data_IF_512201678769
#
_entry.id   IF_512201678769
#
_cell.length_a   1.000
_cell.length_b   1.000
_cell.length_c   1.000
_cell.angle_alpha   90.00
_cell.angle_beta   90.00
_cell.angle_gamma   90.00
#
_symmetry.space_group_name_H-M   'P 1'
#
loop_
_entity.id
_entity.type
_entity.pdbx_description
1 polymer ?
#
# COMPACT_ATOMS: atom_id res chain seq x y z
N UNK A 1 10.11 15.19 -2.12
CA UNK A 1 8.37 14.01 -2.08
C UNK A 1 8.87 12.49 -1.90
N UNK A 2 8.18 11.92 -1.19
CA UNK A 2 8.49 10.80 -0.73
C UNK A 2 7.45 10.14 -0.18
N UNK A 3 7.22 8.96 -1.27
CA UNK A 3 6.81 7.92 -1.22
C UNK A 3 6.73 6.44 -0.52
N UNK A 4 6.38 6.07 0.64
CA UNK A 4 6.48 5.29 1.56
C UNK A 4 5.30 4.05 1.05
N UNK A 5 6.50 2.69 0.70
CA UNK A 5 5.53 1.23 0.49
C UNK A 5 5.90 0.30 1.88
N UNK A 6 4.83 0.41 2.36
CA UNK A 6 4.35 -0.60 3.35
C UNK A 6 4.04 -2.27 2.97
N UNK A 7 5.07 -2.98 3.16
CA UNK A 7 4.22 -4.51 2.71
C UNK A 7 4.59 -5.64 3.59
N UNK A 8 3.65 -6.14 2.96
CA UNK A 8 3.82 -7.86 3.45
C UNK A 8 4.00 -8.88 2.89
N UNK A 9 5.13 -9.48 2.24
CA UNK A 9 4.79 -10.44 0.88
C UNK A 9 5.71 -11.74 1.18
N UNK A 10 4.76 -12.58 2.21
CA UNK A 10 4.98 -13.84 2.56
C UNK A 10 4.62 -14.93 1.42
N UNK A 11 4.48 -14.96 0.30
CA UNK A 11 4.23 -15.93 -0.86
C UNK A 11 5.22 -15.09 -2.16
N UNK A 12 5.04 -16.41 -3.06
CA UNK A 12 5.96 -15.86 -4.35
C UNK A 12 4.65 -14.98 -5.20
N UNK A 13 3.15 -14.99 -5.13
CA UNK A 13 2.23 -14.39 -6.03
C UNK A 13 2.26 -12.77 -5.04
N UNK A 14 2.53 -12.84 -3.92
CA UNK A 14 2.35 -11.61 -2.71
C UNK A 14 3.99 -10.69 -3.56
N UNK A 15 4.74 -11.43 -4.30
CA UNK A 15 6.59 -11.00 -4.30
C UNK A 15 5.69 -10.37 -5.61
N UNK A 16 5.45 -10.95 -6.68
CA UNK A 16 5.03 -10.51 -7.93
C UNK A 16 4.15 -9.52 -7.63
N UNK A 17 3.46 -9.32 -7.18
CA UNK A 17 2.78 -7.60 -6.97
C UNK A 17 3.22 -6.66 -6.44
N UNK A 18 4.36 -6.70 -5.29
CA UNK A 18 5.20 -5.84 -4.98
C UNK A 18 6.29 -5.50 -6.07
N UNK A 19 6.23 -6.35 -6.56
CA UNK A 19 7.58 -5.99 -7.80
C UNK A 19 6.86 -5.17 -9.10
N UNK A 20 5.96 -5.76 -9.41
CA UNK A 20 5.10 -4.99 -9.87
C UNK A 20 4.54 -3.47 -9.65
N UNK A 21 4.41 -3.20 -8.41
CA UNK A 21 4.17 -1.67 -7.66
C UNK A 21 5.14 -0.99 -7.56
N UNK A 22 6.18 -1.73 -7.33
CA UNK A 22 7.36 -1.18 -7.15
C UNK A 22 8.27 -0.46 -9.02
N UNK A 23 7.95 -1.29 -9.48
CA UNK A 23 8.45 -0.83 -11.28
C UNK A 23 7.40 0.53 -11.60
N UNK A 24 6.35 0.55 -11.17
CA UNK A 24 5.26 1.32 -11.62
C UNK A 24 5.38 2.96 -10.89
N UNK A 25 6.25 2.18 -9.30
CA UNK A 25 6.38 3.78 -8.63
C UNK A 25 7.48 4.40 -9.26
N UNK A 26 8.70 3.50 -8.96
CA UNK A 26 9.78 3.75 -9.67
C UNK A 26 9.75 4.04 -11.15
N UNK A 27 9.29 4.38 -12.26
CA UNK A 27 8.97 4.63 -13.80
C UNK A 27 10.06 5.43 -13.56
N UNK A 28 11.08 5.84 -14.17
CA UNK A 28 11.56 7.21 -14.83
C UNK A 28 10.86 8.79 -15.07
N UNK A 29 9.93 8.70 -15.81
CA UNK A 29 8.73 9.86 -16.23
C UNK A 29 8.83 10.17 -14.96
N UNK A 30 7.98 9.43 -13.93
CA UNK A 30 7.79 10.40 -12.07
C UNK A 30 9.21 10.84 -11.86
N UNK A 31 9.25 11.80 -11.65
CA UNK A 31 10.19 12.64 -11.52
C UNK A 31 10.08 13.56 -10.32
N UNK A 32 10.97 13.83 -9.11
CA UNK A 32 11.10 13.93 -7.52
C UNK A 32 10.10 13.38 -6.68
N UNK A 33 10.41 12.22 -6.89
CA UNK A 33 9.52 11.03 -5.80
C UNK A 33 10.48 10.10 -5.42
N UNK A 34 10.96 10.38 -4.01
CA UNK A 34 11.53 9.18 -3.60
C UNK A 34 10.64 8.46 -3.15
N UNK A 35 10.95 7.13 -3.56
CA UNK A 35 10.09 5.50 -2.84
C UNK A 35 11.00 4.73 -2.44
N UNK A 36 10.40 5.06 -0.86
CA UNK A 36 11.10 4.26 0.47
C UNK A 36 10.54 3.20 0.37
N UNK A 37 10.57 1.59 0.76
CA UNK A 37 9.89 0.64 1.31
C UNK A 37 9.88 0.06 2.84
N UNK A 38 9.48 -0.49 3.56
CA UNK A 38 9.19 -0.99 4.79
C UNK A 38 8.69 -2.32 5.02
N UNK A 39 8.75 -3.67 5.33
CA UNK A 39 8.35 -4.51 5.62
C UNK A 39 7.50 -3.58 6.69
N UNK A 40 6.10 -4.11 7.03
CA UNK A 40 4.74 -4.17 7.98
C UNK A 40 5.59 -4.69 9.20
N UNK A 41 6.03 -5.09 9.37
CA UNK A 41 6.27 -5.79 10.68
C UNK A 41 7.69 -4.97 11.33
N UNK A 42 7.97 -4.06 10.53
CA UNK A 42 9.13 -3.05 11.07
C UNK A 42 9.46 -1.85 11.09
N UNK A 43 7.90 -1.27 10.52
CA UNK A 43 7.58 -0.17 10.22
C UNK A 43 7.24 0.69 11.49
N UNK A 44 7.63 2.03 11.33
CA UNK A 44 7.54 2.96 12.80
C UNK A 44 6.98 4.02 12.13
N UNK A 45 6.57 4.62 13.43
CA UNK A 45 5.75 6.14 13.69
C UNK A 45 6.69 7.08 12.47
N UNK A 46 8.19 7.40 12.49
CA UNK A 46 8.98 8.23 12.02
C UNK A 46 8.52 8.00 10.35
N UNK A 47 8.77 6.48 10.02
CA UNK A 47 8.68 6.63 8.75
C UNK A 47 7.37 7.17 8.01
N UNK A 48 6.33 6.78 8.62
CA UNK A 48 4.89 7.35 8.08
C UNK A 48 5.02 8.64 7.81
N UNK A 49 5.27 9.71 9.31
CA UNK A 49 5.38 11.09 8.99
C UNK A 49 6.07 11.37 7.99
N UNK A 50 7.30 10.69 8.33
CA UNK A 50 7.70 11.96 7.37
C UNK A 50 7.84 11.13 5.61
N UNK A 51 7.21 10.55 5.08
CA UNK A 51 6.47 10.14 4.05
C UNK A 51 5.24 11.40 3.87
N UNK A 52 5.00 11.45 2.30
CA UNK A 52 4.08 12.23 1.75
C UNK A 52 2.79 11.54 0.94
N UNK A 53 2.84 10.37 1.04
CA UNK A 53 2.10 9.08 0.27
C UNK A 53 2.43 7.92 0.35
N UNK A 54 1.33 6.99 0.49
CA UNK A 54 1.71 5.50 0.77
C UNK A 54 1.20 4.66 -0.05
N UNK A 55 1.94 3.43 -0.40
CA UNK A 55 1.24 2.14 -1.02
C UNK A 55 1.38 1.03 0.10
N UNK A 56 0.51 0.57 0.26
CA UNK A 56 -0.16 -0.56 1.47
C UNK A 56 -0.32 -1.88 0.38
N UNK A 57 0.31 -2.93 0.55
CA UNK A 57 0.48 -4.43 0.29
C UNK A 57 0.03 -5.25 1.35
N UNK A 58 -0.76 -6.36 0.95
CA UNK A 58 -1.22 -7.47 1.94
C UNK A 58 -1.70 -8.86 1.54
N UNK A 59 -1.24 -9.67 1.94
CA UNK A 59 -2.50 -11.20 1.69
C UNK A 59 -3.85 -10.67 2.72
N UNK A 60 -4.84 -11.46 1.89
CA UNK A 60 -6.07 -11.25 2.95
C UNK A 60 -5.92 -12.59 3.23
N UNK A 61 -5.94 -12.31 4.68
CA UNK A 61 -6.23 -13.75 5.23
C UNK A 61 -7.22 -13.78 6.53
N UNK A 62 -7.57 -15.02 6.52
CA UNK A 62 -9.30 -15.11 7.27
C UNK A 62 -10.22 -13.88 7.55
N UNK A 63 -10.27 -13.43 5.94
CA UNK A 63 -11.52 -12.38 5.82
C UNK A 63 -10.85 -11.39 6.27
N UNK A 64 -9.78 -10.92 6.62
CA UNK A 64 -9.60 -9.82 7.22
C UNK A 64 -7.84 -8.91 6.38
N UNK A 65 -7.36 -8.34 6.48
CA UNK A 65 -6.05 -7.70 6.28
C UNK A 65 -4.45 -8.69 7.13
N UNK A 66 -3.75 -8.96 6.44
CA UNK A 66 -2.40 -9.60 7.24
C UNK A 66 -2.40 -9.16 8.87
N UNK A 67 -2.12 -9.99 9.69
CA UNK A 67 -1.76 -9.53 11.12
C UNK A 67 -0.62 -8.48 10.94
N UNK A 68 0.35 -8.86 10.05
CA UNK A 68 1.64 -8.16 9.83
C UNK A 68 0.78 -6.37 9.75
N UNK A 69 0.15 -6.46 8.57
CA UNK A 69 -0.33 -4.94 8.18
C UNK A 69 -1.05 -4.17 9.46
N UNK A 70 -2.02 -5.09 10.22
CA UNK A 70 -2.76 -4.79 11.11
C UNK A 70 -1.43 -4.06 12.28
N UNK A 71 -0.45 -4.95 12.49
CA UNK A 71 0.53 -4.81 13.94
C UNK A 71 1.21 -3.40 12.98
N UNK A 72 1.12 -2.98 11.78
CA UNK A 72 1.92 -2.08 11.23
C UNK A 72 1.07 -0.62 12.10
N UNK A 73 -0.52 -0.63 11.38
CA UNK A 73 -1.24 0.16 12.12
C UNK A 73 -1.25 0.01 13.52
N UNK A 74 -1.39 -0.85 14.10
CA UNK A 74 -1.62 -0.32 15.72
C UNK A 74 -0.48 0.44 16.06
N UNK A 75 0.49 0.33 15.31
CA UNK A 75 1.85 0.92 15.58
C UNK A 75 2.30 2.38 15.85
N UNK A 76 1.34 3.30 14.36
CA UNK A 76 1.54 4.08 13.88
C UNK A 76 -0.13 4.87 13.93
N UNK A 77 -1.08 4.27 14.25
CA UNK A 77 -2.18 5.27 14.27
C UNK A 77 -2.78 6.25 15.21
N UNK A 78 -2.21 6.43 16.49
CA UNK A 78 -2.22 7.33 17.12
C UNK A 78 -1.15 8.21 17.11
N UNK A 79 0.10 7.64 16.72
CA UNK A 79 0.96 9.19 16.32
C UNK A 79 0.94 10.02 15.47
N UNK A 80 0.47 9.22 13.97
CA UNK A 80 0.42 9.72 13.23
C UNK A 80 -0.87 10.08 12.96
N UNK A 81 -1.84 10.09 13.70
CA UNK A 81 -3.76 10.58 13.61
C UNK A 81 -3.20 11.86 13.53
N UNK A 82 -4.19 13.16 12.54
CA UNK A 82 -4.27 14.23 12.60
C UNK A 82 -3.24 15.13 11.89
N UNK A 83 -1.50 14.23 11.82
CA UNK A 83 -0.48 14.68 11.18
C UNK A 83 -0.28 14.35 10.04
N UNK A 84 -1.15 13.43 9.67
CA UNK A 84 -0.96 12.69 8.04
C UNK A 84 -1.97 12.96 7.07
N UNK A 85 -3.02 13.57 7.69
CA UNK A 85 -3.91 14.16 7.10
C UNK A 85 -3.80 14.52 5.81
N UNK A 86 -4.86 14.35 4.86
CA UNK A 86 -5.15 14.07 3.03
C UNK A 86 -4.21 13.77 2.32
N UNK A 87 -2.99 12.89 3.46
CA UNK A 87 -2.02 12.06 2.58
C UNK A 87 -2.39 11.33 1.84
N UNK A 88 -2.01 11.24 -0.04
CA UNK A 88 -2.50 9.94 -0.65
C UNK A 88 -2.15 8.54 -0.39
N UNK A 89 -3.09 7.52 -0.61
CA UNK A 89 -2.69 5.92 -0.66
C UNK A 89 -3.56 5.25 -1.82
N UNK A 90 -2.53 4.36 -1.62
CA UNK A 90 -3.18 3.28 -2.64
C UNK A 90 -3.14 1.86 -1.70
N UNK A 91 -4.01 0.81 -2.68
CA UNK A 91 -4.14 -0.39 -1.56
C UNK A 91 -3.45 -1.99 -2.76
N UNK A 92 -2.50 -2.95 -2.79
CA UNK A 92 -3.24 -4.19 -3.33
C UNK A 92 -3.36 -5.06 -1.94
N UNK A 93 -3.99 -6.31 -2.81
CA UNK A 93 -4.19 -6.93 -2.08
C UNK A 93 -4.52 -8.67 -2.70
N UNK A 94 -3.92 -9.73 -1.90
CA UNK A 94 -3.72 -11.12 -2.75
C UNK A 94 -4.63 -11.78 -2.09
N UNK A 95 -5.66 -13.15 -2.01
CA UNK A 95 -6.05 -13.60 -1.61
C UNK A 95 -7.22 -14.27 -2.07
N UNK A 96 -7.36 -15.24 -2.17
CA UNK A 96 -8.71 -16.53 -2.79
C UNK A 96 -10.14 -16.15 -2.40
N UNK A 97 -10.29 -16.07 -1.23
CA UNK A 97 -11.54 -15.58 -0.10
C UNK A 97 -11.16 -13.97 1.07
N UNK A 98 -12.30 -13.91 1.15
CA UNK A 98 -12.27 -12.86 2.09
C UNK A 98 -11.60 -11.37 1.86
N UNK A 99 -11.51 -11.30 0.81
CA UNK A 99 -10.83 -9.85 -0.14
C UNK A 99 -11.35 -8.98 0.84
N UNK A 100 -13.06 -9.07 0.92
CA UNK A 100 -13.84 -8.00 0.78
C UNK A 100 -13.42 -7.29 2.54
N UNK A 101 -13.77 -8.29 3.26
CA UNK A 101 -13.01 -8.26 4.57
C UNK A 101 -11.97 -7.35 4.94
N UNK A 102 -10.60 -7.36 4.27
CA UNK A 102 -9.04 -6.53 4.40
C UNK A 102 -9.61 -5.66 3.58
N UNK A 103 -10.30 -5.35 2.53
CA UNK A 103 -11.04 -4.25 1.76
C UNK A 103 -10.98 -3.28 3.02
N UNK A 104 -12.46 -3.70 3.64
CA UNK A 104 -13.14 -2.51 4.63
C UNK A 104 -12.70 -2.57 5.34
N UNK A 105 -11.44 -3.22 6.10
CA UNK A 105 -10.78 -2.93 7.17
C UNK A 105 -10.02 -2.22 7.41
N UNK A 106 -9.12 -1.73 5.89
CA UNK A 106 -8.04 -1.08 5.64
C UNK A 106 -8.91 0.13 4.92
N UNK A 107 -10.21 0.49 4.99
CA UNK A 107 -10.66 1.47 4.42
C UNK A 107 -11.34 2.00 5.52
N UNK A 108 -11.49 1.40 6.67
CA UNK A 108 -11.74 1.66 8.01
C UNK A 108 -10.78 2.75 8.47
N UNK A 109 -9.55 1.98 8.54
CA UNK A 109 -8.26 2.74 8.83
C UNK A 109 -7.62 3.79 8.83
N UNK A 110 -7.75 3.68 6.85
CA UNK A 110 -7.08 4.99 6.62
C UNK A 110 -7.75 6.22 6.38
N UNK A 111 -9.58 6.16 6.25
CA UNK A 111 -10.17 7.03 6.42
C UNK A 111 -10.48 7.46 8.25
N UNK A 112 -9.81 7.07 9.41
CA UNK A 112 -9.60 7.65 10.39
C UNK A 112 -8.29 8.08 10.39
N UNK A 113 -7.47 7.79 9.47
CA UNK A 113 -6.54 8.29 9.29
C UNK A 113 -6.35 9.86 8.81
N UNK A 114 -7.19 9.66 7.64
CA UNK A 114 -7.60 11.12 7.01
C UNK A 114 -6.85 10.88 5.95
N UNK A 115 -6.38 10.00 5.64
CA UNK A 115 -5.91 9.79 4.62
C UNK A 115 -6.84 9.13 3.29
N UNK A 116 -6.24 9.31 1.78
CA UNK A 116 -7.07 10.09 0.73
C UNK A 116 -6.84 8.63 -0.23
N UNK A 117 -7.71 8.59 -0.65
CA UNK A 117 -7.49 7.15 -1.65
C UNK A 117 -7.46 7.88 -3.11
N UNK A 118 -6.45 7.30 -3.67
CA UNK A 118 -5.30 7.75 -5.01
C UNK A 118 -5.62 7.23 -6.17
N UNK A 119 -6.29 6.04 -5.79
CA UNK A 119 -6.45 4.69 -7.02
C UNK A 119 -7.16 3.97 -6.42
N UNK A 120 -8.09 3.08 -7.12
CA UNK A 120 -8.88 1.94 -6.77
C UNK A 120 -7.85 0.60 -6.81
N UNK A 121 -8.27 0.06 -5.61
CA UNK A 121 -7.62 -0.72 -5.12
C UNK A 121 -6.95 -2.18 -5.97
N UNK A 122 -6.18 -3.06 -6.09
CA UNK A 122 -6.27 -3.97 -6.92
C UNK A 122 -6.43 -5.26 -5.79
N UNK A 123 -7.26 -5.96 -6.40
CA UNK A 123 -7.69 -7.74 -5.52
C UNK A 123 -6.96 -8.75 -6.73
N UNK A 124 -6.24 -9.16 -6.29
CA UNK A 124 -5.87 -10.79 -7.21
C UNK A 124 -6.45 -11.59 -6.30
N UNK A 125 -6.89 -13.03 -7.07
CA UNK A 125 -6.80 -13.76 -6.11
C UNK A 125 -5.83 -15.76 -7.33
N UNK A 126 -5.28 -15.72 -6.24
CA UNK A 126 -4.36 -17.19 -7.51
C UNK A 126 -3.41 -16.49 -8.05
N UNK A 127 -2.29 -17.13 -8.85
CA UNK A 127 -1.28 -16.79 -9.42
C UNK A 127 -1.45 -15.27 -10.51
N UNK A 128 -0.98 -14.25 -10.33
CA UNK A 128 -0.90 -12.89 -10.80
C UNK A 128 -1.04 -13.48 -12.81
N UNK A 129 -1.98 -12.74 -13.15
CA UNK A 129 -1.81 -12.66 -14.72
C UNK A 129 -1.24 -11.42 -15.18
N UNK A 130 -0.93 -11.56 -16.57
CA UNK A 130 -0.78 -10.05 -17.19
C UNK A 130 -1.27 -9.16 -16.75
N UNK A 131 -2.14 -9.41 -17.09
CA UNK A 131 -3.67 -8.01 -16.39
C UNK A 131 -3.85 -7.56 -15.24
N UNK A 132 -3.34 -8.56 -13.94
CA UNK A 132 -3.36 -8.55 -12.84
C UNK A 132 -1.82 -7.70 -12.20
N UNK A 133 -0.45 -8.04 -12.98
CA UNK A 133 0.72 -7.08 -13.26
C UNK A 133 0.68 -5.80 -13.58
N UNK A 134 -0.21 -5.77 -14.64
CA UNK A 134 -0.19 -4.13 -15.07
C UNK A 134 -0.92 -3.44 -14.23
N UNK A 135 -2.02 -4.08 -13.74
CA UNK A 135 -3.01 -2.96 -12.54
C UNK A 135 -1.91 -2.64 -11.23
N UNK A 136 -0.84 -3.47 -11.20
CA UNK A 136 -0.40 -3.52 -10.17
C UNK A 136 0.65 -2.40 -10.15
N UNK A 137 1.24 -2.25 -11.62
CA UNK A 137 2.17 -1.37 -11.96
C UNK A 137 1.59 0.08 -12.07
N UNK A 138 0.28 -0.01 -12.56
CA UNK A 138 -0.74 1.39 -12.63
C UNK A 138 -0.73 1.59 -11.71
N UNK A 139 -1.23 0.67 -10.68
CA UNK A 139 -1.44 1.45 -8.96
C UNK A 139 0.21 2.09 -8.35
N UNK A 140 1.09 1.79 -8.57
CA UNK A 140 2.24 2.31 -8.10
C UNK A 140 2.42 3.53 -8.32
N UNK A 141 2.59 3.73 -10.21
CA UNK A 141 2.47 4.47 -11.07
C UNK A 141 1.64 5.67 -10.78
N UNK A 142 0.30 5.23 -10.31
CA UNK A 142 -0.84 6.77 -10.19
C UNK A 142 -0.55 7.24 -8.82
N UNK A 143 -0.31 6.69 -7.85
CA UNK A 143 0.11 7.13 -6.61
C UNK A 143 1.31 7.67 -6.45
N UNK A 144 2.64 7.18 -7.24
CA UNK A 144 3.50 8.47 -6.90
C UNK A 144 3.35 9.54 -7.99
N UNK A 145 2.42 9.62 -8.78
CA UNK A 145 2.50 10.57 -10.16
C UNK A 145 1.75 11.61 -8.96
N UNK A 146 0.99 11.33 -8.28
CA UNK A 146 -0.14 12.17 -6.97
C UNK A 146 1.17 13.28 -5.87
N UNK A 147 2.50 12.71 -6.46
CA UNK A 147 3.40 12.94 -5.73
C UNK A 147 4.22 14.35 -6.53
N UNK A 148 4.09 14.24 -7.64
CA UNK A 148 4.98 15.02 -8.58
C UNK A 148 4.07 16.52 -8.06
N UNK A 149 5.46 17.48 -8.44
CA UNK A 149 5.66 18.81 -7.90
C UNK A 149 5.04 19.35 -9.18
#
# INVERSE_FOLDING_TARGET
MKLLVVHHTPSPNCQEMFEAVLAGATDPEIEGVDVVRRPALTLSAADVLDADGYLLGSPANLGYMSGALKHAFDQIYYPCLDATRGRPFGLWLHGNEGTEGAEKAVTAITTGLGWVKASDYVVVSGKPGKADLEACWNLGATVAATLMG
#
